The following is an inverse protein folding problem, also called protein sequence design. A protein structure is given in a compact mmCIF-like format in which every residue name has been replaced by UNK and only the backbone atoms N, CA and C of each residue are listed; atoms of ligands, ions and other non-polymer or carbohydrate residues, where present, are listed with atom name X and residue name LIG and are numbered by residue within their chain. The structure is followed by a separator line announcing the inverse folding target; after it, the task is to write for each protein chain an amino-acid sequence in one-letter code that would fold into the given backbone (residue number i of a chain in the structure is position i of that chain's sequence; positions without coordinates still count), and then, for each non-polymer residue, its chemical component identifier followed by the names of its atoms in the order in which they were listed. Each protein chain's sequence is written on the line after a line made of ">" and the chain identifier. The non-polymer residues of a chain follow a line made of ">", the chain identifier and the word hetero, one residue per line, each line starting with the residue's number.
data_IF_740541788549
#
_entry.id   IF_740541788549
#
_cell.length_a   1.000
_cell.length_b   1.000
_cell.length_c   1.000
_cell.angle_alpha   90.00
_cell.angle_beta   90.00
_cell.angle_gamma   90.00
#
_symmetry.space_group_name_H-M   'P 1'
#
loop_
_entity.id
_entity.type
_entity.pdbx_description
1 polymer ?
#
# COMPACT_ATOMS: atom_id res chain seq x y z
N UNK A 1 34.12 12.10 -26.77
CA UNK A 1 33.68 11.75 -25.55
C UNK A 1 32.63 12.56 -25.03
N UNK A 2 31.31 12.25 -25.42
CA UNK A 2 30.10 12.65 -25.71
C UNK A 2 29.41 12.19 -24.59
N UNK A 3 29.65 13.93 -23.24
CA UNK A 3 28.71 14.36 -22.00
C UNK A 3 27.05 14.07 -22.49
N UNK A 4 27.00 12.54 -22.04
CA UNK A 4 25.20 12.41 -21.95
C UNK A 4 24.57 13.84 -21.19
N UNK A 5 23.93 14.86 -22.10
CA UNK A 5 22.95 15.50 -21.18
C UNK A 5 22.12 15.05 -20.09
N UNK A 6 22.07 14.97 -18.85
CA UNK A 6 21.06 14.70 -17.93
C UNK A 6 19.97 15.39 -18.58
N UNK A 7 18.76 15.23 -18.62
CA UNK A 7 17.27 15.98 -18.96
C UNK A 7 17.22 15.79 -17.58
N UNK A 8 16.53 17.80 -16.94
CA UNK A 8 15.71 17.49 -16.29
C UNK A 8 14.70 16.25 -15.78
N UNK A 9 14.83 15.72 -14.55
CA UNK A 9 13.37 14.99 -14.57
C UNK A 9 12.22 16.23 -14.12
N UNK A 10 11.28 16.34 -15.36
CA UNK A 10 9.99 16.80 -15.06
C UNK A 10 9.18 16.26 -14.05
N UNK A 11 9.38 16.77 -12.39
CA UNK A 11 8.10 15.86 -11.45
C UNK A 11 6.69 16.18 -12.19
N UNK A 12 5.98 14.96 -13.27
CA UNK A 12 4.93 15.03 -13.44
C UNK A 12 3.72 15.64 -12.13
N UNK A 13 3.30 16.83 -12.15
CA UNK A 13 2.32 17.29 -11.18
C UNK A 13 1.29 16.10 -10.84
N UNK A 14 1.59 15.40 -9.93
CA UNK A 14 -0.07 14.25 -9.90
C UNK A 14 -1.28 15.05 -9.95
N UNK A 15 -2.38 14.46 -10.93
CA UNK A 15 -3.57 14.85 -10.92
C UNK A 15 -4.56 14.63 -9.70
N UNK A 16 -5.09 16.23 -8.94
CA UNK A 16 -5.59 16.41 -7.16
C UNK A 16 -6.89 14.83 -7.47
N UNK A 17 -6.63 14.07 -6.82
CA UNK A 17 -8.16 12.92 -7.01
C UNK A 17 -8.59 12.49 -8.16
N UNK A 18 -9.29 12.05 -8.45
CA UNK A 18 -10.01 11.84 -10.01
C UNK A 18 -9.90 12.96 -10.55
N UNK A 19 -9.66 14.03 -10.59
CA UNK A 19 -9.72 15.20 -11.73
C UNK A 19 -9.20 14.40 -13.30
N UNK A 20 -8.61 13.44 -13.37
CA UNK A 20 -7.73 12.69 -14.62
C UNK A 20 -9.35 12.08 -15.24
N UNK A 21 -10.34 12.01 -14.57
CA UNK A 21 -11.60 11.44 -15.23
C UNK A 21 -12.43 12.17 -16.18
N UNK A 22 -12.04 13.88 -15.92
CA UNK A 22 -12.87 14.86 -16.48
C UNK A 22 -11.99 15.68 -17.19
N UNK A 23 -10.45 15.70 -17.16
CA UNK A 23 -9.66 16.28 -18.01
C UNK A 23 -8.80 15.68 -19.12
N UNK A 24 -8.75 16.44 -20.26
CA UNK A 24 -7.55 15.48 -21.08
C UNK A 24 -6.64 15.69 -20.93
N UNK A 25 -5.95 14.32 -20.53
CA UNK A 25 -4.31 14.29 -20.05
C UNK A 25 -4.01 13.31 -20.99
N UNK A 26 -2.59 13.48 -21.07
CA UNK A 26 -2.11 12.46 -21.79
C UNK A 26 -1.42 11.46 -20.74
N UNK A 27 -0.87 10.34 -21.13
CA UNK A 27 -0.56 8.99 -20.63
C UNK A 27 0.63 9.72 -19.09
N UNK A 28 1.57 10.14 -19.89
CA UNK A 28 2.65 10.90 -19.29
C UNK A 28 2.02 11.61 -18.02
N UNK A 29 0.93 12.19 -17.40
CA UNK A 29 0.80 13.38 -16.63
C UNK A 29 -0.69 12.32 -15.90
N UNK A 30 -0.61 11.19 -16.14
CA UNK A 30 -1.13 10.10 -14.90
C UNK A 30 -0.46 9.11 -13.94
N UNK A 31 -0.73 9.68 -12.72
CA UNK A 31 0.16 8.72 -12.02
C UNK A 31 0.08 7.20 -11.77
N UNK A 32 0.88 6.41 -12.14
CA UNK A 32 0.65 4.79 -12.27
C UNK A 32 1.54 4.35 -11.43
N UNK A 33 1.25 2.79 -11.47
CA UNK A 33 2.30 1.92 -10.31
C UNK A 33 4.12 2.33 -10.79
N UNK A 34 4.19 2.13 -12.25
CA UNK A 34 5.62 2.38 -12.32
C UNK A 34 5.92 3.82 -11.77
N UNK A 35 4.80 4.65 -11.27
CA UNK A 35 5.44 6.22 -10.70
C UNK A 35 5.93 6.07 -9.66
N UNK A 36 6.12 4.64 -8.79
CA UNK A 36 5.79 4.71 -7.35
C UNK A 36 7.44 4.87 -6.64
N UNK A 37 7.78 5.76 -5.99
CA UNK A 37 8.59 5.69 -5.36
C UNK A 37 9.56 4.43 -4.96
N UNK A 38 10.80 4.45 -4.53
CA UNK A 38 11.54 3.31 -3.81
C UNK A 38 10.95 2.70 -2.90
N UNK A 39 10.45 3.74 -1.58
CA UNK A 39 10.10 3.15 -0.35
C UNK A 39 8.47 2.85 -0.76
N UNK A 40 7.80 3.21 -1.77
CA UNK A 40 6.68 2.93 -2.07
C UNK A 40 6.68 1.10 -2.24
N UNK A 41 7.69 0.68 -3.54
CA UNK A 41 8.16 -0.76 -3.98
C UNK A 41 8.16 -1.22 -2.80
N UNK A 42 9.48 -0.58 -1.95
CA UNK A 42 10.11 -1.73 -0.50
C UNK A 42 8.66 -2.25 0.06
N UNK A 43 7.85 -1.40 0.81
CA UNK A 43 6.38 -1.46 1.59
C UNK A 43 5.66 -1.88 0.69
N UNK A 44 5.37 -1.94 -0.80
CA UNK A 44 4.61 -3.05 -1.50
C UNK A 44 4.75 -4.38 -1.47
N UNK A 45 6.70 -4.79 -1.52
CA UNK A 45 7.10 -5.81 -1.18
C UNK A 45 7.10 -6.48 0.14
N UNK A 46 7.22 -5.89 1.17
CA UNK A 46 6.66 -6.45 2.28
C UNK A 46 4.88 -6.80 2.87
N UNK A 47 4.31 -5.57 2.12
CA UNK A 47 2.67 -6.15 2.37
C UNK A 47 2.43 -7.65 1.62
N UNK A 48 3.62 -7.54 0.04
CA UNK A 48 2.77 -8.69 -0.55
C UNK A 48 3.98 -10.41 0.29
N UNK A 49 4.76 -9.66 0.34
CA UNK A 49 5.20 -10.80 1.22
C UNK A 49 4.68 -12.00 2.25
N UNK A 50 4.13 -10.70 3.27
CA UNK A 50 3.26 -11.18 4.29
C UNK A 50 2.06 -11.68 4.22
N UNK A 51 0.87 -11.17 2.38
CA UNK A 51 0.10 -11.74 2.50
C UNK A 51 0.22 -13.53 1.85
N UNK A 52 1.26 -13.30 1.24
CA UNK A 52 1.96 -14.74 0.57
C UNK A 52 2.04 -16.00 1.62
N UNK A 53 3.05 -15.27 2.36
CA UNK A 53 3.40 -16.01 3.86
C UNK A 53 2.67 -16.54 4.83
N UNK A 54 1.90 -15.58 5.45
CA UNK A 54 1.16 -15.41 6.25
C UNK A 54 -0.21 -15.58 6.25
N UNK A 55 -1.04 -15.20 5.20
CA UNK A 55 -2.23 -14.91 5.09
C UNK A 55 -2.87 -15.75 4.45
N UNK A 56 -1.97 -16.35 3.25
CA UNK A 56 -2.81 -16.90 2.61
C UNK A 56 -2.90 -18.42 3.30
N UNK A 57 -1.40 -19.02 3.74
CA UNK A 57 -1.81 -20.20 4.20
C UNK A 57 -2.91 -20.37 5.58
N UNK A 58 -3.25 -19.27 5.99
CA UNK A 58 -4.22 -19.28 7.16
C UNK A 58 -5.63 -18.98 6.57
N UNK A 59 -6.07 -19.02 5.37
CA UNK A 59 -7.10 -18.86 5.06
C UNK A 59 -8.32 -19.42 5.49
N UNK A 60 -7.91 -21.01 5.59
CA UNK A 60 -9.06 -21.97 6.20
C UNK A 60 -9.56 -21.29 7.82
N UNK A 61 -8.32 -21.25 8.65
CA UNK A 61 -8.57 -20.96 9.70
C UNK A 61 -9.14 -19.88 9.78
N UNK A 62 -9.16 -18.34 9.02
CA UNK A 62 -9.59 -16.99 9.16
C UNK A 62 -11.09 -17.36 8.86
N UNK A 63 -11.41 -17.96 7.61
CA UNK A 63 -12.47 -18.77 7.40
C UNK A 63 -13.95 -18.75 8.18
N UNK A 64 -12.92 -20.27 9.13
CA UNK A 64 -13.66 -20.89 10.20
C UNK A 64 -14.28 -19.87 11.29
N UNK A 65 -13.37 -18.70 11.49
CA UNK A 65 -13.73 -17.28 12.07
C UNK A 65 -12.87 -17.83 13.78
N UNK A 66 -11.60 -18.22 13.16
CA UNK A 66 -10.24 -18.22 14.47
C UNK A 66 -9.85 -17.33 15.01
N UNK A 67 -10.80 -16.29 15.61
CA UNK A 67 -9.97 -15.35 15.97
C UNK A 67 -9.24 -14.52 16.63
N UNK A 68 -8.44 -15.77 16.89
CA UNK A 68 -6.78 -15.73 17.69
C UNK A 68 -5.99 -15.96 16.60
N UNK A 69 -6.02 -16.62 15.46
CA UNK A 69 -5.31 -16.55 14.47
C UNK A 69 -5.20 -15.28 13.68
N UNK A 70 -6.80 -14.92 13.56
CA UNK A 70 -6.50 -13.28 12.89
C UNK A 70 -5.99 -12.04 13.59
N UNK A 71 -6.36 -12.38 15.05
CA UNK A 71 -5.52 -11.22 16.22
C UNK A 71 -4.46 -11.40 15.89
N UNK A 72 -3.50 -12.56 15.98
CA UNK A 72 -2.19 -12.81 15.20
C UNK A 72 -1.42 -12.35 14.25
N UNK A 73 -2.45 -12.43 12.97
CA UNK A 73 -1.75 -11.72 11.76
C UNK A 73 -2.20 -10.08 11.92
N UNK A 74 -2.88 -9.19 12.02
CA UNK A 74 -3.10 -7.75 12.42
C UNK A 74 -2.16 -7.85 13.48
N UNK A 75 -1.42 -8.23 14.32
CA UNK A 75 -0.70 -8.05 15.30
C UNK A 75 0.50 -7.99 14.63
N UNK A 76 1.11 -8.65 13.57
CA UNK A 76 2.07 -8.77 12.11
C UNK A 76 2.16 -7.55 11.55
N UNK A 77 1.25 -7.74 11.31
CA UNK A 77 0.68 -6.29 10.13
C UNK A 77 1.77 -5.38 11.04
N UNK A 78 0.72 -4.83 12.33
CA UNK A 78 1.61 -3.95 13.03
C UNK A 78 2.90 -3.89 13.57
N UNK A 79 3.87 -4.69 13.56
CA UNK A 79 4.91 -5.14 13.43
C UNK A 79 5.80 -4.55 12.47
N UNK A 80 5.08 -4.83 10.94
CA UNK A 80 5.53 -4.64 10.00
C UNK A 80 4.97 -3.30 9.69
N UNK A 81 4.51 -2.44 10.35
CA UNK A 81 4.27 -1.22 9.94
C UNK A 81 3.18 -0.82 9.04
N UNK A 82 2.05 -2.23 8.81
CA UNK A 82 1.16 -2.04 7.36
C UNK A 82 -0.09 -1.49 7.83
N UNK A 83 -0.43 -1.42 9.75
CA UNK A 83 -1.57 -1.00 9.82
C UNK A 83 -1.35 1.00 10.07
N UNK A 84 -0.28 1.60 9.76
CA UNK A 84 0.02 2.78 10.55
C UNK A 84 0.89 3.82 9.55
N UNK A 85 0.98 3.12 8.10
CA UNK A 85 1.32 4.19 6.87
C UNK A 85 1.08 5.30 7.26
N UNK A 86 -0.20 5.83 7.29
CA UNK A 86 -0.30 7.30 6.77
C UNK A 86 -0.77 7.79 8.41
N UNK A 87 -0.69 7.19 9.77
CA UNK A 87 -0.54 8.02 10.84
C UNK A 87 0.63 8.82 10.97
N UNK A 88 0.57 9.59 11.69
CA UNK A 88 1.78 10.69 11.95
C UNK A 88 2.62 9.77 12.73
N UNK A 89 3.56 10.33 12.81
CA UNK A 89 4.79 9.83 13.86
C UNK A 89 4.61 9.99 15.29
N UNK A 90 3.73 11.21 15.25
CA UNK A 90 4.01 11.61 16.83
C UNK A 90 2.52 10.29 17.89
N UNK A 91 2.13 9.48 16.64
CA UNK A 91 1.32 8.37 17.16
C UNK A 91 1.80 7.24 16.93
N UNK A 92 2.67 7.16 16.45
CA UNK A 92 3.80 5.73 16.04
C UNK A 92 3.76 5.55 14.69
N UNK A 93 3.33 5.93 13.98
CA UNK A 93 3.18 5.75 12.33
C UNK A 93 4.30 6.45 11.66
N UNK A 94 3.91 6.03 10.28
CA UNK A 94 4.96 6.23 9.17
C UNK A 94 4.86 7.35 8.81
N UNK A 95 3.67 8.16 9.22
CA UNK A 95 3.53 9.27 8.06
C UNK A 95 3.66 9.56 6.45
N UNK A 96 3.33 8.47 6.24
CA UNK A 96 3.37 8.16 4.72
C UNK A 96 2.39 8.67 4.17
N UNK A 97 2.38 8.67 2.26
CA UNK A 97 1.48 9.05 1.70
C UNK A 97 -0.19 8.64 1.65
N UNK A 98 -1.42 8.84 1.39
CA UNK A 98 -2.31 7.68 1.24
C UNK A 98 -2.15 6.99 0.06
N UNK A 99 -1.16 7.46 -1.08
CA UNK A 99 -0.86 6.02 -2.10
C UNK A 99 -0.05 4.94 -1.35
N UNK A 100 0.72 4.78 -0.49
CA UNK A 100 1.03 4.32 0.58
C UNK A 100 0.05 3.02 1.11
N UNK A 101 -0.84 3.96 1.72
CA UNK A 101 -1.48 3.02 2.14
C UNK A 101 -2.79 2.41 1.23
N UNK A 102 -2.77 2.76 0.37
CA UNK A 102 -3.46 2.20 -1.18
C UNK A 102 -2.84 0.79 -1.24
N UNK A 103 -1.49 1.22 -1.84
CA UNK A 103 -0.63 0.28 -1.98
C UNK A 103 -0.58 -1.28 -1.16
N UNK A 104 -0.84 -0.94 0.00
CA UNK A 104 -0.89 -1.73 1.33
C UNK A 104 -1.76 -2.49 1.05
N UNK A 105 -3.30 -1.78 1.19
CA UNK A 105 -4.80 -2.43 0.72
C UNK A 105 -4.76 -3.64 -0.27
N UNK A 106 -4.23 -2.16 -1.49
CA UNK A 106 -4.46 -3.66 -2.38
C UNK A 106 -3.95 -5.10 -2.23
N UNK A 107 -2.40 -5.10 -1.92
CA UNK A 107 -1.56 -6.24 -1.59
C UNK A 107 -2.38 -7.59 -0.81
N UNK A 108 -2.73 -6.64 0.24
CA UNK A 108 -3.90 -8.03 1.42
C UNK A 108 -4.85 -8.05 1.41
N UNK A 109 -5.03 -7.46 -0.10
CA UNK A 109 -6.74 -8.08 -0.48
C UNK A 109 -6.90 -9.28 -1.33
N UNK A 110 -5.74 -9.76 -1.42
CA UNK A 110 -5.69 -11.53 -1.40
C UNK A 110 -6.26 -12.10 -0.80
N UNK A 111 -7.67 -12.05 0.21
CA UNK A 111 -8.00 -12.74 0.93
C UNK A 111 -8.94 -11.96 1.67
N UNK A 112 -10.26 -11.86 0.59
CA UNK A 112 -11.37 -10.27 1.52
C UNK A 112 -11.67 -10.60 2.65
N UNK A 113 -11.89 -11.54 3.70
CA UNK A 113 -12.27 -11.60 5.42
C UNK A 113 -11.01 -11.41 5.74
N UNK A 114 -9.68 -11.47 5.77
CA UNK A 114 -8.41 -10.83 6.36
C UNK A 114 -8.49 -9.29 5.98
N UNK A 115 -8.56 -8.95 4.57
CA UNK A 115 -8.82 -7.62 3.88
C UNK A 115 -9.99 -6.46 4.48
N UNK A 116 -11.38 -7.30 4.56
CA UNK A 116 -12.27 -6.54 5.62
C UNK A 116 -12.02 -6.00 7.09
N UNK A 117 -11.23 -6.82 7.54
CA UNK A 117 -10.80 -6.62 9.12
C UNK A 117 -9.93 -5.92 8.94
N UNK A 118 -8.77 -5.78 8.44
CA UNK A 118 -7.54 -5.10 8.31
C UNK A 118 -7.83 -3.46 7.81
N UNK A 119 -9.24 -3.64 6.95
CA UNK A 119 -9.39 -2.05 6.29
C UNK A 119 -10.65 -1.55 7.25
N UNK A 120 -11.29 -2.27 8.20
CA UNK A 120 -12.04 -1.42 9.44
C UNK A 120 -11.15 -1.11 10.28
N UNK A 121 -9.84 -1.71 10.43
CA UNK A 121 -9.10 -1.79 11.64
C UNK A 121 -8.15 -0.28 11.20
N UNK A 122 -7.78 0.07 9.97
CA UNK A 122 -6.80 1.16 9.51
C UNK A 122 -7.71 2.01 8.54
N UNK A 123 -8.67 2.22 8.02
CA UNK A 123 -9.41 2.99 7.61
C UNK A 123 -10.66 3.66 7.98
N UNK A 124 -11.12 3.08 9.04
CA UNK A 124 -12.43 3.59 9.73
C UNK A 124 -12.11 4.51 10.74
#
# INVERSE_FOLDING_TARGET
>A
MATLATQPETKVKAAAGGSFLLEERTPAEVFTPEDFSDEQRQIAETASNFAQKEILPAADAIEAKDYKVTRGLLAKAGELGLMATDTPEEYGGLAMDKVTSAIVGEKLSVMGSFATTFSAHVGI
#
